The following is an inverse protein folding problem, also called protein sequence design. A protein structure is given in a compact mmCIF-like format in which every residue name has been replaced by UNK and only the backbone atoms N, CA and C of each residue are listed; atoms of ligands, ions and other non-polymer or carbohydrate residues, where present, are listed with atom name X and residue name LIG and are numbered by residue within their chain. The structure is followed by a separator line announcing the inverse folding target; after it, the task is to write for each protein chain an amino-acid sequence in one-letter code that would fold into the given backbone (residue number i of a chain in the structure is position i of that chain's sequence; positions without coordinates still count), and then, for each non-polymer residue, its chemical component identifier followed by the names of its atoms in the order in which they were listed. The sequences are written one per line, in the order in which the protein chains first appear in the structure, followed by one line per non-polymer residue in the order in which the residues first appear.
data_IF_636817247011
#
_entry.id   IF_636817247011
#
_cell.length_a   1.000
_cell.length_b   1.000
_cell.length_c   1.000
_cell.angle_alpha   90.00
_cell.angle_beta   90.00
_cell.angle_gamma   90.00
#
_symmetry.space_group_name_H-M   'P 1'
#
loop_
_entity.id
_entity.type
_entity.pdbx_description
1 polymer ?
#
# COMPACT_ATOMS: atom_id res chain seq x y z
N UNK A 1 16.35 -30.70 -5.63
CA UNK A 1 15.57 -29.61 -5.28
C UNK A 1 14.96 -29.13 -6.38
N UNK A 2 13.87 -28.89 -6.27
CA UNK A 2 12.54 -28.35 -6.87
C UNK A 2 12.98 -26.64 -6.85
N UNK A 3 13.36 -25.83 -7.69
CA UNK A 3 13.40 -24.51 -7.98
C UNK A 3 12.40 -23.97 -8.64
N UNK A 4 11.70 -23.54 -7.33
CA UNK A 4 10.29 -22.62 -8.27
C UNK A 4 10.68 -21.70 -8.98
N UNK A 5 10.48 -21.66 -10.63
CA UNK A 5 10.60 -20.27 -11.58
C UNK A 5 9.52 -19.41 -10.49
N UNK A 6 10.17 -18.73 -9.93
CA UNK A 6 8.89 -17.20 -9.59
C UNK A 6 9.18 -16.53 -11.04
N UNK A 7 8.20 -16.61 -11.72
CA UNK A 7 8.07 -15.43 -12.98
C UNK A 7 9.12 -14.12 -12.89
N UNK A 8 9.33 -13.25 -13.41
CA UNK A 8 10.58 -12.13 -12.88
C UNK A 8 8.98 -11.16 -13.25
N UNK A 9 8.34 -11.02 -13.24
CA UNK A 9 6.91 -10.00 -12.45
C UNK A 9 5.97 -11.08 -12.60
N UNK A 10 5.41 -10.17 -11.31
CA UNK A 10 4.11 -10.01 -11.63
C UNK A 10 2.86 -9.43 -12.03
N UNK A 11 1.62 -9.92 -12.00
CA UNK A 11 0.60 -9.81 -13.42
C UNK A 11 0.45 -8.45 -13.25
N UNK A 12 0.92 -7.55 -11.74
CA UNK A 12 0.50 -6.05 -11.45
C UNK A 12 1.61 -5.61 -12.21
N UNK A 13 2.72 -5.74 -12.07
CA UNK A 13 4.09 -4.92 -13.01
C UNK A 13 3.90 -5.89 -13.90
N UNK A 14 3.04 -6.59 -15.13
CA UNK A 14 3.40 -6.76 -16.42
C UNK A 14 2.06 -6.12 -16.88
N UNK A 15 0.74 -5.58 -16.53
CA UNK A 15 -0.15 -4.69 -16.91
C UNK A 15 0.48 -3.24 -17.19
N UNK A 16 1.39 -2.82 -16.20
CA UNK A 16 1.96 -1.66 -16.11
C UNK A 16 2.81 -1.24 -17.23
N UNK A 17 3.70 -2.43 -17.51
CA UNK A 17 4.29 -2.35 -18.35
C UNK A 17 3.48 -2.35 -20.13
N UNK A 18 2.36 -2.71 -20.29
CA UNK A 18 2.03 -2.55 -21.32
C UNK A 18 1.29 -1.30 -21.33
N UNK A 19 1.28 -0.37 -20.80
CA UNK A 19 1.23 1.29 -20.86
C UNK A 19 1.70 1.87 -22.17
N UNK A 20 3.04 1.06 -21.50
CA UNK A 20 4.26 1.72 -22.55
C UNK A 20 4.18 1.05 -23.55
N UNK A 21 3.82 0.19 -24.19
CA UNK A 21 3.05 -0.51 -25.30
C UNK A 21 2.06 0.06 -25.97
N UNK A 22 1.24 0.55 -25.19
CA UNK A 22 -0.04 1.41 -25.89
C UNK A 22 0.39 2.42 -26.46
N UNK A 23 1.53 3.41 -25.53
CA UNK A 23 2.08 4.58 -26.03
C UNK A 23 1.17 6.00 -25.22
N UNK A 24 1.23 5.07 -23.51
CA UNK A 24 0.54 6.12 -22.37
C UNK A 24 1.91 7.04 -22.28
N UNK A 25 1.59 8.40 -22.53
CA UNK A 25 2.48 9.31 -22.47
C UNK A 25 2.89 9.74 -20.85
N UNK A 26 4.58 9.43 -20.65
CA UNK A 26 5.30 9.70 -19.62
C UNK A 26 4.82 10.76 -18.65
N UNK A 27 4.13 11.43 -19.34
CA UNK A 27 3.21 13.04 -18.42
C UNK A 27 2.36 12.12 -16.95
N UNK A 28 1.91 11.29 -17.67
CA UNK A 28 0.68 10.54 -17.39
C UNK A 28 1.34 9.78 -15.72
N UNK A 29 2.10 9.22 -15.98
CA UNK A 29 3.08 8.29 -14.88
C UNK A 29 3.05 9.05 -13.53
N UNK A 30 3.19 10.31 -12.99
CA UNK A 30 2.77 11.10 -11.96
C UNK A 30 1.84 10.46 -11.73
N UNK A 31 0.55 10.91 -12.63
CA UNK A 31 -0.83 10.58 -12.08
C UNK A 31 -1.18 9.45 -11.75
N UNK A 32 -0.77 8.36 -12.32
CA UNK A 32 -0.67 6.62 -11.92
C UNK A 32 -0.10 6.66 -10.91
N UNK A 33 1.04 6.90 -10.56
CA UNK A 33 1.59 6.73 -9.27
C UNK A 33 1.05 7.25 -7.98
N UNK A 34 0.25 8.19 -8.04
CA UNK A 34 -0.59 9.34 -7.31
C UNK A 34 -1.64 8.18 -6.97
N UNK A 35 -2.36 8.14 -8.15
CA UNK A 35 -3.48 7.04 -8.09
C UNK A 35 -3.32 5.41 -6.54
N UNK A 36 -2.03 4.90 -7.51
CA UNK A 36 -1.65 3.85 -6.46
C UNK A 36 -1.34 3.84 -5.16
N UNK A 37 -0.69 5.03 -5.22
CA UNK A 37 -0.11 5.66 -3.50
C UNK A 37 -1.69 5.91 -2.51
N UNK A 38 -2.40 6.83 -3.22
CA UNK A 38 -3.65 6.84 -2.38
C UNK A 38 -4.45 5.12 -2.42
N UNK A 39 -4.40 4.93 -3.01
CA UNK A 39 -5.39 3.15 -2.60
C UNK A 39 -4.22 2.33 -1.67
N UNK A 40 -3.10 2.17 -2.04
CA UNK A 40 -2.35 1.44 -0.99
C UNK A 40 -2.70 2.15 0.50
N UNK A 41 -2.29 3.76 0.64
CA UNK A 41 -2.91 4.52 1.61
C UNK A 41 -3.63 4.16 2.39
N UNK A 42 -5.07 4.21 1.46
CA UNK A 42 -6.22 3.61 2.06
C UNK A 42 -6.11 2.15 2.82
N UNK A 43 -6.03 1.18 2.09
CA UNK A 43 -5.75 -0.03 2.60
C UNK A 43 -4.67 -0.15 3.77
N UNK A 44 -3.60 0.63 3.79
CA UNK A 44 -3.11 1.26 5.05
C UNK A 44 -3.66 1.44 6.30
N UNK A 45 -4.45 2.54 6.19
CA UNK A 45 -5.56 2.76 7.33
C UNK A 45 -6.53 2.22 7.65
N UNK A 46 -7.03 1.70 6.93
CA UNK A 46 -8.40 0.70 7.27
C UNK A 46 -7.85 -0.58 7.98
N UNK A 47 -6.60 -1.32 7.61
CA UNK A 47 -6.01 -2.31 8.57
C UNK A 47 -5.44 -1.46 9.67
N UNK A 48 -4.83 -0.09 10.07
CA UNK A 48 -5.12 0.05 11.33
C UNK A 48 -5.86 0.19 12.04
N UNK A 49 -7.01 0.86 11.29
CA UNK A 49 -7.95 1.36 11.84
C UNK A 49 -8.62 -0.28 12.21
N UNK A 50 -8.59 -1.12 12.03
CA UNK A 50 -8.73 -2.41 12.48
C UNK A 50 -8.41 -2.98 13.14
N UNK A 51 -6.41 -2.94 13.14
CA UNK A 51 -5.83 -3.35 14.77
C UNK A 51 -5.86 -2.35 15.74
N UNK A 52 -6.29 -1.02 15.54
CA UNK A 52 -6.71 -0.08 16.75
C UNK A 52 -8.03 -0.77 17.35
N UNK A 53 -9.12 -1.18 16.73
CA UNK A 53 -10.31 -1.62 16.93
C UNK A 53 -9.86 -3.19 17.83
N UNK A 54 -9.06 -3.88 17.43
CA UNK A 54 -8.98 -5.42 17.67
C UNK A 54 -8.43 -5.26 19.15
N UNK A 55 -7.42 -4.46 19.56
CA UNK A 55 -6.45 -3.93 20.86
C UNK A 55 -7.23 -3.44 21.43
N UNK A 56 -8.35 -2.77 21.29
CA UNK A 56 -9.60 -1.91 22.28
C UNK A 56 -8.49 -0.65 22.56
N UNK A 57 -8.05 0.43 21.90
CA UNK A 57 -7.42 1.54 21.93
C UNK A 57 -8.31 2.41 21.36
N UNK A 58 -8.26 3.37 22.37
CA UNK A 58 -8.38 4.68 22.77
C UNK A 58 -7.85 5.46 22.83
N UNK A 59 -8.54 7.05 22.51
CA UNK A 59 -7.99 8.44 22.76
C UNK A 59 -7.19 8.06 24.11
N UNK A 60 -8.05 7.41 24.76
CA UNK A 60 -7.01 7.62 26.08
C UNK A 60 -5.61 6.48 26.15
N UNK A 61 -5.59 5.48 25.86
CA UNK A 61 -4.32 5.01 24.74
C UNK A 61 -3.29 5.69 24.10
N UNK A 62 -4.05 6.80 23.46
CA UNK A 62 -3.12 7.47 22.95
C UNK A 62 -2.28 8.73 23.64
N UNK A 63 -3.06 9.05 24.76
CA UNK A 63 -2.55 9.72 25.53
C UNK A 63 -1.40 9.61 26.29
N UNK A 64 -2.01 8.24 26.94
CA UNK A 64 -0.62 7.33 27.86
C UNK A 64 0.63 7.31 26.93
N UNK A 65 0.78 6.77 25.67
CA UNK A 65 1.69 6.98 24.57
C UNK A 65 2.29 8.29 24.34
N UNK A 66 1.39 9.15 23.84
CA UNK A 66 2.02 10.49 23.87
C UNK A 66 2.64 11.19 25.20
N UNK A 67 2.16 11.15 26.60
CA UNK A 67 2.76 11.69 27.39
C UNK A 67 4.04 10.61 28.01
N UNK A 68 4.01 9.63 27.63
CA UNK A 68 5.39 9.09 28.09
C UNK A 68 5.16 7.98 29.16
N UNK A 69 4.06 7.62 29.34
CA UNK A 69 3.77 7.20 30.83
C UNK A 69 2.93 5.61 29.79
N UNK A 70 3.91 4.96 29.80
CA UNK A 70 3.34 2.82 29.74
C UNK A 70 2.52 2.33 30.90
#
# INVERSE_FOLDING_TARGET
MQTTVQPPLSNMQVELLKLYSAGVPDEYLADIKRIIAKYLFEKARDRADKIWDEKGYSEETLKKWISGNE
#
